data_IF_840490528777
#
_entry.id   IF_840490528777
#
_cell.length_a   1.000
_cell.length_b   1.000
_cell.length_c   1.000
_cell.angle_alpha   90.00
_cell.angle_beta   90.00
_cell.angle_gamma   90.00
#
_symmetry.space_group_name_H-M   'P 1'
#
loop_
_entity.id
_entity.type
_entity.pdbx_description
1 polymer ?
#
# COMPACT_ATOMS: atom_id res chain seq x y z
N UNK A 1 -8.51 3.57 17.19
CA UNK A 1 -9.48 3.18 15.83
C UNK A 1 -9.37 1.98 15.42
N UNK A 2 -10.13 1.40 15.43
CA UNK A 2 -10.08 -0.32 14.89
C UNK A 2 -9.92 -0.78 13.56
N UNK A 3 -9.21 -0.76 12.37
CA UNK A 3 -9.02 -1.74 11.48
C UNK A 3 -9.50 -2.95 11.27
N UNK A 4 -10.98 -2.85 11.02
CA UNK A 4 -11.58 -4.18 10.94
C UNK A 4 -11.43 -5.59 9.58
N UNK A 5 -10.14 -4.98 8.41
CA UNK A 5 -9.79 -5.92 7.74
C UNK A 5 -8.56 -4.97 7.06
N UNK A 6 -7.74 -5.88 7.30
CA UNK A 6 -6.55 -5.46 6.33
C UNK A 6 -5.51 -6.71 5.27
N UNK A 7 -5.24 -6.31 4.92
CA UNK A 7 -3.99 -7.22 3.70
C UNK A 7 -3.38 -6.77 2.91
N UNK A 8 -2.04 -7.28 2.23
CA UNK A 8 -1.00 -6.67 1.14
C UNK A 8 -1.37 -7.96 -0.04
N UNK A 9 -1.66 -7.64 -1.22
CA UNK A 9 -0.77 -8.51 -2.57
C UNK A 9 0.73 -8.50 -2.19
N UNK A 10 1.41 -9.41 -2.01
CA UNK A 10 3.35 -9.55 -2.22
C UNK A 10 3.20 -10.26 -3.35
N UNK A 11 4.64 -10.70 -3.71
CA UNK A 11 5.34 -11.67 -4.58
C UNK A 11 5.78 -12.91 -3.68
N UNK A 12 5.57 -13.75 -4.07
CA UNK A 12 5.95 -14.90 -3.22
C UNK A 12 7.37 -15.11 -2.10
N UNK A 13 8.17 -13.97 -2.55
CA UNK A 13 9.60 -13.52 -2.04
C UNK A 13 9.61 -12.53 -0.84
N UNK A 14 8.10 -11.83 -1.08
CA UNK A 14 7.70 -10.39 -0.31
C UNK A 14 8.72 -8.80 -0.86
N UNK A 15 9.23 -9.43 -2.03
CA UNK A 15 10.71 -8.25 -2.58
C UNK A 15 9.58 -7.47 -3.03
N UNK A 16 8.20 -7.87 -3.08
CA UNK A 16 7.10 -7.14 -4.09
C UNK A 16 6.13 -6.81 -4.02
N UNK A 17 5.81 -5.24 -3.49
CA UNK A 17 4.15 -4.92 -3.13
C UNK A 17 3.08 -4.24 -4.28
N UNK A 18 1.70 -5.21 -4.37
CA UNK A 18 1.48 -5.20 -5.34
C UNK A 18 0.21 -4.48 -4.67
N UNK A 19 -0.42 -4.37 -3.56
CA UNK A 19 -1.09 -3.63 -3.06
C UNK A 19 -1.11 -3.72 -1.53
N UNK A 20 -1.46 -2.99 -0.90
CA UNK A 20 -2.10 -3.03 0.58
C UNK A 20 -3.37 -1.81 0.77
N UNK A 21 -4.44 -2.75 2.01
CA UNK A 21 -5.45 -2.31 2.36
C UNK A 21 -5.75 -1.91 3.09
N UNK A 22 -7.08 -1.61 3.79
CA UNK A 22 -7.21 -1.07 4.90
C UNK A 22 -8.63 -0.91 4.64
N UNK A 23 -9.39 -1.40 6.10
CA UNK A 23 -10.78 -0.86 5.88
C UNK A 23 -11.08 -0.99 7.25
N UNK A 24 -12.02 0.03 7.88
CA UNK A 24 -12.55 0.27 9.24
C UNK A 24 -13.77 0.74 9.59
N UNK A 25 -15.05 0.58 8.13
CA UNK A 25 -16.19 0.55 8.15
C UNK A 25 -16.97 -0.68 7.22
N UNK A 26 -18.17 -0.56 7.65
CA UNK A 26 -18.74 -1.64 7.02
C UNK A 26 -19.31 -1.00 6.04
N UNK A 27 -19.21 -1.34 4.44
CA UNK A 27 -19.06 -0.45 3.24
C UNK A 27 -18.10 -0.83 1.77
N UNK A 28 -18.81 -1.00 0.80
CA UNK A 28 -17.75 -1.46 -0.66
C UNK A 28 -17.27 -0.15 -1.47
N UNK A 29 -16.68 1.05 -0.71
CA UNK A 29 -15.97 2.20 -1.15
C UNK A 29 -14.62 2.52 -0.52
N UNK A 30 -14.08 2.53 -0.87
CA UNK A 30 -12.58 3.02 -1.03
C UNK A 30 -11.90 3.79 -1.87
N UNK A 31 -11.14 4.31 -1.15
CA UNK A 31 -10.25 5.49 -2.32
C UNK A 31 -8.80 4.73 -2.22
N UNK A 32 -8.27 4.93 -3.66
CA UNK A 32 -7.40 4.41 -4.19
C UNK A 32 -5.72 5.32 -4.23
N UNK A 33 -4.96 5.35 -3.58
CA UNK A 33 -3.76 6.04 -3.96
C UNK A 33 -3.32 5.48 -4.57
N UNK A 34 -2.23 5.99 -5.24
CA UNK A 34 -1.01 5.57 -6.51
C UNK A 34 -0.04 6.02 -6.08
N UNK A 35 1.08 5.55 -5.34
CA UNK A 35 2.25 6.14 -4.91
C UNK A 35 3.27 5.62 -5.96
N UNK A 36 4.46 6.23 -5.83
CA UNK A 36 6.01 5.77 -6.13
C UNK A 36 6.59 4.62 -5.92
N UNK A 37 6.28 4.21 -4.77
CA UNK A 37 7.45 3.10 -4.01
C UNK A 37 7.08 2.14 -2.59
N UNK A 38 6.68 1.30 -2.59
CA UNK A 38 6.17 0.84 -1.49
C UNK A 38 7.12 0.89 -0.30
N UNK A 39 7.11 1.59 0.62
CA UNK A 39 7.78 1.39 1.94
C UNK A 39 7.62 0.29 2.67
N UNK A 40 7.92 0.08 4.12
CA UNK A 40 8.15 -1.39 4.73
C UNK A 40 6.46 -1.52 5.59
N UNK A 41 5.35 -0.61 4.97
CA UNK A 41 4.11 -0.82 5.95
C UNK A 41 3.67 -2.45 4.78
N UNK A 42 3.11 -3.03 5.76
CA UNK A 42 2.87 -4.17 5.05
C UNK A 42 1.15 -4.79 5.83
N UNK A 43 0.80 -5.80 6.33
CA UNK A 43 -0.59 -6.09 6.45
C UNK A 43 -0.79 -5.95 7.88
N UNK A 44 0.43 -5.76 8.71
CA UNK A 44 0.46 -5.28 9.86
C UNK A 44 0.33 -4.32 10.66
N UNK A 45 1.32 -3.22 9.80
CA UNK A 45 2.08 -2.41 10.36
C UNK A 45 1.61 -1.04 8.95
N UNK A 46 1.34 0.10 9.55
CA UNK A 46 0.99 1.53 9.41
C UNK A 46 1.85 2.14 9.69
N UNK A 47 3.04 2.53 8.55
CA UNK A 47 4.31 3.60 8.01
C UNK A 47 3.53 5.13 7.98
N UNK A 48 4.01 5.86 8.42
CA UNK A 48 3.40 7.23 8.00
C UNK A 48 2.49 7.78 7.02
N UNK A 49 2.73 6.91 5.71
CA UNK A 49 2.65 7.25 4.40
C UNK A 49 0.76 6.93 4.49
N UNK A 50 1.07 5.47 5.21
CA UNK A 50 -0.43 5.05 5.08
C UNK A 50 -1.25 5.54 6.04
N UNK A 51 -0.85 6.33 7.59
CA UNK A 51 -1.43 7.01 8.27
C UNK A 51 -2.02 7.95 7.83
N UNK A 52 -1.60 8.57 6.48
CA UNK A 52 -1.86 9.69 5.97
C UNK A 52 -3.25 9.52 4.93
N UNK A 53 -2.95 8.51 4.45
CA UNK A 53 -3.88 7.96 3.39
C UNK A 53 -4.63 7.25 4.32
N UNK A 54 -4.95 6.82 5.30
CA UNK A 54 -6.03 6.61 5.75
C UNK A 54 -7.10 7.55 6.20
N UNK A 55 -5.97 8.24 7.18
CA UNK A 55 -6.65 9.95 7.55
C UNK A 55 -7.65 10.84 6.62
N UNK A 56 -6.85 11.08 4.97
CA UNK A 56 -7.45 11.54 3.81
C UNK A 56 -9.01 10.87 3.35
N UNK A 57 -8.93 9.22 3.64
CA UNK A 57 -10.02 8.64 2.91
C UNK A 57 -10.88 8.73 3.99
N UNK A 58 -11.07 8.15 5.18
CA UNK A 58 -11.62 9.18 6.41
C UNK A 58 -12.23 10.76 6.77
N UNK A 59 -12.02 11.58 6.04
CA UNK A 59 -12.13 12.31 6.07
C UNK A 59 -13.03 12.68 4.87
N UNK A 60 -12.64 12.37 3.68
CA UNK A 60 -14.11 12.04 2.27
C UNK A 60 -14.72 11.17 3.06
N UNK A 61 -14.91 10.59 3.95
CA UNK A 61 -16.37 9.88 4.24
C UNK A 61 -16.35 8.19 3.49
N UNK A 62 -15.00 8.14 3.49
CA UNK A 62 -14.99 6.29 2.79
C UNK A 62 -14.53 5.54 3.81
N UNK A 63 -14.94 4.19 3.24
CA UNK A 63 -15.26 3.47 4.16
C UNK A 63 -13.76 2.33 4.08
N UNK A 64 -12.72 2.39 3.21
CA UNK A 64 -11.50 1.96 3.30
C UNK A 64 -10.45 2.52 2.26
N UNK A 65 -9.71 2.22 2.18
CA UNK A 65 -8.19 2.43 1.15
C UNK A 65 -7.32 1.47 0.32
N UNK A 66 -7.08 1.80 -0.68
CA UNK A 66 -6.42 0.61 -1.17
C UNK A 66 -5.04 1.52 -1.12
N UNK A 67 -4.01 0.94 -1.42
CA UNK A 67 -2.55 1.92 -1.76
C UNK A 67 -1.73 0.54 -2.91
N UNK A 68 -1.59 1.10 -4.08
CA UNK A 68 -1.08 0.76 -5.04
C UNK A 68 0.25 1.40 -5.41
N UNK A 69 1.38 1.43 -6.10
CA UNK A 69 2.19 2.06 -6.35
C UNK A 69 3.02 1.43 -7.50
N UNK A 70 3.68 2.56 -8.25
CA UNK A 70 3.64 2.22 -9.63
C UNK A 70 5.37 1.61 -9.82
N UNK A 71 6.13 1.08 -8.70
CA UNK A 71 7.15 0.21 -8.51
C UNK A 71 6.64 -0.58 -7.48
N UNK A 72 6.72 -1.76 -7.91
CA UNK A 72 6.28 -2.65 -6.38
C UNK A 72 7.52 -3.07 -5.29
N UNK A 73 8.82 -3.01 -6.05
CA UNK A 73 9.69 -3.30 -5.11
C UNK A 73 10.22 -2.33 -4.11
N UNK A 74 10.21 -3.24 -2.76
CA UNK A 74 9.69 -2.53 -1.46
C UNK A 74 11.02 -2.20 -0.66
N UNK A 75 11.19 -0.88 -0.91
CA UNK A 75 12.16 -0.21 -0.66
C UNK A 75 11.95 1.08 0.40
N UNK A 76 12.58 1.72 1.30
CA UNK A 76 12.23 3.24 1.69
C UNK A 76 13.15 4.45 1.31
N UNK A 77 14.05 3.57 0.45
CA UNK A 77 14.63 4.69 -0.71
C UNK A 77 14.74 5.18 -2.06
N UNK A 78 13.84 5.91 -2.64
CA UNK A 78 13.29 6.03 -4.05
C UNK A 78 14.67 5.73 -5.33
N UNK A 79 15.91 6.07 -4.49
CA UNK A 79 17.28 6.05 -5.23
C UNK A 79 17.10 5.05 -5.90
N UNK A 80 17.08 3.80 -4.66
CA UNK A 80 17.19 1.78 -5.40
C UNK A 80 16.63 1.97 -6.48
N UNK A 81 15.30 1.85 -6.69
CA UNK A 81 14.36 2.01 -7.64
C UNK A 81 14.94 2.24 -9.13
N UNK A 82 15.72 3.03 -9.75
CA UNK A 82 16.91 3.24 -10.49
C UNK A 82 17.69 2.14 -10.96
N UNK A 83 18.03 1.55 -9.91
CA UNK A 83 19.01 0.68 -10.22
C UNK A 83 18.52 -1.29 -9.98
N UNK A 84 17.99 -1.07 -9.45
CA UNK A 84 17.05 -2.66 -9.66
C UNK A 84 16.50 -2.84 -10.62
N UNK A 85 16.82 -4.38 -11.13
CA UNK A 85 16.90 -4.27 -12.22
C UNK A 85 15.07 -4.72 -13.17
N UNK A 86 14.33 -5.27 -12.01
CA UNK A 86 12.88 -5.54 -12.30
C UNK A 86 12.17 -4.72 -11.27
N UNK A 87 12.25 -3.36 -11.26
CA UNK A 87 11.38 -2.66 -10.01
C UNK A 87 9.97 -2.81 -10.11
N UNK A 88 9.14 -3.22 -11.42
CA UNK A 88 7.74 -3.83 -11.32
C UNK A 88 7.63 -5.10 -10.32
N UNK A 89 8.56 -5.77 -10.95
CA UNK A 89 8.52 -7.29 -10.06
C UNK A 89 8.06 -8.44 -11.15
N UNK A 90 8.07 -9.60 -11.35
CA UNK A 90 7.49 -10.68 -12.27
C UNK A 90 5.99 -10.01 -12.72
N UNK A 91 5.69 -10.31 -13.73
CA UNK A 91 4.38 -10.04 -14.27
C UNK A 91 3.49 -11.05 -13.67
N UNK A 92 2.40 -10.48 -12.96
CA UNK A 92 1.07 -11.01 -12.18
C UNK A 92 0.35 -11.20 -13.02
#
# INVERSE_FOLDING_TARGET
>A
MIITGSGARFSRDRRYRYALWRTWADGNDSVLFIGLNPSQADEKENDPTIRRCISFAQDWGFSGCIVVNLFAYCTAYPGELKTIADPIGPRT
#
